data_IF_605301568099
#
_entry.id   IF_605301568099
#
_cell.length_a   1.000
_cell.length_b   1.000
_cell.length_c   1.000
_cell.angle_alpha   90.00
_cell.angle_beta   90.00
_cell.angle_gamma   90.00
#
_symmetry.space_group_name_H-M   'P 1'
#
loop_
_entity.id
_entity.type
_entity.pdbx_description
1 polymer ?
#
# COMPACT_ATOMS: atom_id res chain seq x y z
N UNK A 1 16.77 29.84 3.26
CA UNK A 1 17.46 28.60 3.64
C UNK A 1 17.07 27.92 2.88
N UNK A 2 17.54 26.90 3.04
CA UNK A 2 17.40 25.41 2.31
C UNK A 2 16.11 25.23 2.68
N UNK A 3 15.62 24.15 2.53
CA UNK A 3 14.42 23.27 2.78
C UNK A 3 14.96 22.32 3.83
N UNK A 4 14.81 21.96 4.83
CA UNK A 4 14.62 20.71 5.93
C UNK A 4 14.42 19.32 5.00
N UNK A 5 15.04 18.18 5.41
CA UNK A 5 14.55 17.17 5.20
C UNK A 5 12.92 16.58 5.44
N UNK A 6 12.88 16.93 6.37
CA UNK A 6 11.21 16.48 6.73
C UNK A 6 10.56 17.90 5.91
N UNK A 7 10.63 18.72 5.50
CA UNK A 7 9.71 19.33 4.99
C UNK A 7 9.73 19.14 2.61
N UNK A 8 10.86 18.38 2.77
CA UNK A 8 10.74 17.68 1.70
C UNK A 8 10.14 16.71 1.32
N UNK A 9 10.39 15.41 2.18
CA UNK A 9 9.49 14.03 2.82
C UNK A 9 8.52 14.42 3.03
N UNK A 10 7.61 14.08 2.29
CA UNK A 10 5.83 13.82 3.24
C UNK A 10 5.09 13.44 2.16
N UNK A 11 4.39 12.55 3.07
CA UNK A 11 3.74 11.58 3.10
C UNK A 11 1.83 11.50 3.44
N UNK A 12 1.42 12.00 1.94
CA UNK A 12 0.03 12.32 2.09
C UNK A 12 -0.65 11.57 2.35
N UNK A 13 -0.50 10.45 2.43
CA UNK A 13 -1.62 9.12 2.69
C UNK A 13 -1.18 9.00 4.76
N UNK A 14 0.16 9.60 4.97
CA UNK A 14 0.20 9.54 6.58
C UNK A 14 -0.88 10.40 7.16
N UNK A 15 -0.56 11.92 6.19
CA UNK A 15 -1.42 13.01 7.12
C UNK A 15 -2.83 12.71 6.69
N UNK A 16 -3.29 12.27 5.83
CA UNK A 16 -4.63 11.80 5.72
C UNK A 16 -5.29 10.98 6.59
N UNK A 17 -4.73 9.37 7.06
CA UNK A 17 -4.47 8.88 7.75
C UNK A 17 -4.56 9.15 9.47
N UNK A 18 -3.74 9.88 9.72
CA UNK A 18 -3.64 10.89 10.87
C UNK A 18 -5.14 11.56 11.08
N UNK A 19 -5.33 12.01 10.07
CA UNK A 19 -7.24 12.47 10.67
C UNK A 19 -7.96 12.25 10.31
N UNK A 20 -7.95 10.51 10.26
CA UNK A 20 -9.16 9.91 10.30
C UNK A 20 -10.07 9.83 8.90
N UNK A 21 -9.16 10.60 7.79
CA UNK A 21 -9.85 10.57 6.33
C UNK A 21 -9.44 8.75 5.43
N UNK A 22 -10.22 9.16 5.02
CA UNK A 22 -10.08 7.82 3.82
C UNK A 22 -9.21 8.15 2.79
N UNK A 23 -8.36 7.10 2.20
CA UNK A 23 -7.25 7.20 1.26
C UNK A 23 -8.10 6.12 0.44
N UNK A 24 -7.85 6.53 -0.81
CA UNK A 24 -7.41 5.70 -2.05
C UNK A 24 -6.49 5.75 -2.90
N UNK A 25 -6.04 4.56 -3.28
CA UNK A 25 -5.19 3.62 -4.01
C UNK A 25 -5.52 2.95 -5.20
N UNK A 26 -4.95 2.99 -6.32
CA UNK A 26 -5.07 2.49 -7.40
C UNK A 26 -4.13 1.88 -7.47
N UNK A 27 -3.83 0.45 -7.66
CA UNK A 27 -2.96 -0.90 -8.10
C UNK A 27 -2.28 -0.96 -9.51
N UNK A 28 -1.13 -0.60 -9.71
CA UNK A 28 -0.33 -0.62 -10.88
C UNK A 28 0.41 -1.89 -10.88
N UNK A 29 -0.59 -2.59 -12.24
CA UNK A 29 0.29 -4.26 -12.63
C UNK A 29 0.10 -4.25 -13.98
N UNK A 30 -0.14 -2.95 -14.74
CA UNK A 30 0.07 -3.31 -16.58
C UNK A 30 0.84 -2.31 -16.97
N UNK A 31 0.49 -1.02 -16.64
CA UNK A 31 1.21 0.11 -17.10
C UNK A 31 2.89 0.13 -16.44
N UNK A 32 3.71 0.35 -17.80
CA UNK A 32 5.08 0.45 -17.18
C UNK A 32 5.58 2.02 -17.12
N UNK A 33 4.83 2.75 -17.45
CA UNK A 33 5.24 4.46 -18.06
C UNK A 33 5.00 5.19 -16.74
N UNK A 34 5.75 6.01 -16.80
CA UNK A 34 5.72 7.27 -15.67
C UNK A 34 4.13 7.83 -15.53
N UNK A 35 3.42 7.93 -16.63
CA UNK A 35 2.04 8.71 -16.99
C UNK A 35 1.30 8.29 -16.00
N UNK A 36 1.45 6.74 -15.35
CA UNK A 36 0.43 6.10 -14.68
C UNK A 36 0.59 7.14 -13.19
N UNK A 37 1.30 7.45 -12.63
CA UNK A 37 1.39 8.84 -11.96
C UNK A 37 0.54 9.72 -12.08
N UNK A 38 0.70 10.16 -13.07
CA UNK A 38 0.17 11.73 -13.66
C UNK A 38 -1.38 11.17 -14.13
N UNK A 39 -1.77 10.02 -14.83
CA UNK A 39 -3.18 9.70 -14.50
C UNK A 39 -3.78 9.28 -13.33
N UNK A 40 -3.24 8.34 -12.09
CA UNK A 40 -3.42 8.93 -11.08
C UNK A 40 -4.08 9.96 -10.10
N UNK A 41 -3.44 10.74 -10.10
CA UNK A 41 -3.33 12.27 -10.01
C UNK A 41 -4.38 13.14 -10.43
N UNK A 42 -4.59 12.65 -11.45
CA UNK A 42 -5.48 13.62 -12.37
C UNK A 42 -7.61 13.03 -12.19
N UNK A 43 -7.19 11.54 -11.90
CA UNK A 43 -8.14 10.60 -11.24
C UNK A 43 -8.40 11.24 -10.06
N UNK A 44 -7.89 11.45 -8.87
CA UNK A 44 -8.04 12.11 -7.80
C UNK A 44 -7.13 10.85 -6.30
N UNK A 45 -6.55 10.02 -7.00
CA UNK A 45 -6.30 9.40 -6.54
C UNK A 45 -4.71 9.92 -5.41
N UNK A 46 -4.40 9.45 -4.11
CA UNK A 46 -4.04 9.61 -2.83
C UNK A 46 -2.63 8.92 -2.86
N UNK A 47 -2.73 7.91 -3.52
CA UNK A 47 -1.82 7.06 -4.02
C UNK A 47 -1.73 5.93 -5.08
N UNK A 48 -0.25 5.60 -5.21
CA UNK A 48 0.13 3.99 -6.49
C UNK A 48 -0.03 3.06 -5.37
N UNK A 49 0.05 2.02 -5.90
CA UNK A 49 0.20 0.95 -5.18
C UNK A 49 0.90 -0.23 -5.99
N UNK A 50 2.12 -0.13 -6.70
CA UNK A 50 2.62 -0.78 -7.17
C UNK A 50 2.52 -2.11 -7.07
N UNK A 51 2.32 -2.99 -7.63
CA UNK A 51 2.35 -4.38 -7.64
C UNK A 51 3.30 -5.51 -8.03
N UNK A 52 4.49 -5.64 -7.58
CA UNK A 52 5.42 -6.52 -7.83
C UNK A 52 5.22 -7.48 -7.34
N UNK A 53 4.52 -8.07 -6.71
CA UNK A 53 4.26 -9.66 -6.55
C UNK A 53 3.78 -10.42 -7.05
N UNK A 54 2.54 -9.71 -8.08
CA UNK A 54 1.38 -10.33 -9.20
C UNK A 54 1.68 -9.50 -10.35
N UNK A 55 2.54 -9.08 -10.92
CA UNK A 55 3.14 -8.59 -12.13
C UNK A 55 4.68 -8.72 -12.34
N UNK A 56 4.71 -8.34 -13.89
CA UNK A 56 6.10 -8.64 -14.19
C UNK A 56 7.08 -6.93 -14.47
N UNK A 57 6.44 -6.25 -13.49
CA UNK A 57 7.24 -4.79 -13.09
C UNK A 57 8.36 -5.25 -12.68
N UNK A 58 9.30 -4.78 -13.62
CA UNK A 58 10.97 -4.63 -12.78
C UNK A 58 11.24 -3.71 -11.85
N UNK A 59 12.14 -3.86 -11.28
CA UNK A 59 12.84 -3.25 -9.91
C UNK A 59 13.01 -1.44 -10.62
N UNK A 60 13.17 -1.34 -11.84
CA UNK A 60 13.76 0.14 -12.85
C UNK A 60 12.73 0.49 -13.32
N UNK A 61 11.49 -0.05 -13.43
CA UNK A 61 9.95 0.41 -13.64
C UNK A 61 9.23 0.79 -12.16
N UNK A 62 9.57 0.24 -11.39
CA UNK A 62 8.97 0.33 -10.26
C UNK A 62 9.05 2.13 -9.69
N UNK A 63 10.81 1.83 -9.39
CA UNK A 63 11.67 3.51 -9.14
C UNK A 63 11.14 4.46 -10.11
N UNK A 64 11.15 4.36 -11.81
CA UNK A 64 10.42 5.42 -12.43
C UNK A 64 9.12 5.93 -12.24
N UNK A 65 8.54 4.85 -11.96
CA UNK A 65 6.69 5.29 -11.34
C UNK A 65 6.94 6.40 -10.08
N UNK A 66 7.57 5.13 -9.06
CA UNK A 66 7.90 6.10 -7.79
C UNK A 66 8.11 7.58 -7.69
N UNK A 67 9.33 7.60 -8.41
CA UNK A 67 10.18 8.76 -8.25
C UNK A 67 8.97 10.25 -9.01
N UNK A 68 8.19 9.48 -10.38
CA UNK A 68 7.12 10.24 -10.42
C UNK A 68 6.03 10.67 -9.70
N UNK A 69 5.45 9.82 -8.78
CA UNK A 69 4.66 9.82 -8.21
C UNK A 69 4.97 11.18 -7.17
N UNK A 70 6.27 10.65 -6.25
CA UNK A 70 7.08 11.54 -5.66
C UNK A 70 7.02 13.24 -5.70
N UNK A 71 6.99 13.15 -7.00
CA UNK A 71 7.22 14.76 -7.49
C UNK A 71 5.89 15.50 -7.63
N UNK A 72 5.09 14.94 -7.80
CA UNK A 72 3.46 15.22 -8.35
C UNK A 72 2.94 15.03 -6.38
N UNK A 73 3.19 14.66 -5.77
CA UNK A 73 2.51 14.44 -4.69
C UNK A 73 1.50 13.71 -4.53
N UNK A 74 1.45 12.29 -5.02
CA UNK A 74 0.73 10.63 -5.02
C UNK A 74 1.88 10.12 -4.19
N UNK A 75 1.68 9.34 -3.10
CA UNK A 75 2.37 8.00 -2.19
C UNK A 75 2.46 7.13 -3.06
N UNK A 76 3.65 6.97 -4.05
CA UNK A 76 4.06 5.34 -4.02
C UNK A 76 4.05 4.43 -3.28
N UNK A 77 3.34 3.33 -3.11
CA UNK A 77 3.23 1.84 -2.31
C UNK A 77 3.62 1.28 -3.65
N UNK A 78 4.88 0.43 -2.68
CA UNK A 78 5.71 -0.77 -3.24
C UNK A 78 4.61 -2.34 -2.33
N UNK A 79 3.49 -3.20 -3.26
CA UNK A 79 3.65 -4.49 -2.44
C UNK A 79 5.27 -5.16 -3.21
N UNK A 80 5.97 -5.56 -2.32
CA UNK A 80 7.12 -6.80 -2.64
C UNK A 80 6.60 -8.10 -2.79
N UNK A 81 7.51 -8.33 -3.26
CA UNK A 81 7.25 -10.07 -4.09
C UNK A 81 7.38 -11.21 -2.62
N UNK A 82 7.90 -10.29 -1.78
CA UNK A 82 8.04 -11.16 -0.48
C UNK A 82 8.63 -9.90 0.78
N UNK A 83 8.32 -10.57 1.97
CA UNK A 83 8.99 -9.54 2.68
C UNK A 83 10.67 -9.58 2.99
N UNK A 84 11.33 -10.08 2.40
CA UNK A 84 12.66 -10.39 2.06
C UNK A 84 13.33 -8.93 3.16
N UNK A 85 14.23 -8.64 3.36
CA UNK A 85 15.36 -7.65 3.35
C UNK A 85 15.61 -6.65 1.98
N UNK A 86 15.88 -7.70 1.22
CA UNK A 86 16.82 -6.69 -0.08
C UNK A 86 15.34 -6.06 -0.99
N UNK A 87 14.15 -7.05 -0.52
CA UNK A 87 13.11 -6.53 -1.57
C UNK A 87 12.34 -5.55 -0.40
N UNK A 88 12.48 -5.66 0.43
CA UNK A 88 11.94 -4.14 0.85
C UNK A 88 12.79 -3.05 0.96
N UNK A 89 14.11 -2.93 1.40
CA UNK A 89 15.31 -1.71 1.13
C UNK A 89 15.34 -1.32 -0.28
N UNK A 90 15.19 -2.36 -1.41
CA UNK A 90 15.57 -1.86 -2.14
C UNK A 90 13.96 -0.83 -3.36
N UNK A 91 12.78 -1.57 -2.86
CA UNK A 91 12.03 -0.94 -3.01
C UNK A 91 11.78 0.31 -2.32
N UNK A 92 11.84 0.78 -1.15
CA UNK A 92 12.40 1.85 -0.99
C UNK A 92 13.25 2.80 -1.11
N UNK A 93 14.49 2.07 -1.36
CA UNK A 93 15.92 2.89 -1.90
C UNK A 93 15.45 3.63 -3.47
N UNK A 94 14.44 2.92 -4.20
CA UNK A 94 13.49 3.28 -5.66
C UNK A 94 12.45 4.26 -5.70
N UNK A 95 12.23 5.27 -4.20
CA UNK A 95 11.32 6.11 -4.23
C UNK A 95 9.81 5.74 -3.57
N UNK A 96 9.72 4.36 -3.30
CA UNK A 96 8.52 4.12 -2.80
C UNK A 96 8.30 4.64 -0.79
N UNK A 97 7.31 5.60 -0.63
CA UNK A 97 7.31 6.19 1.05
C UNK A 97 6.45 5.28 1.35
N UNK A 98 6.08 3.60 0.90
CA UNK A 98 6.05 3.03 1.66
C UNK A 98 6.21 1.26 1.28
N UNK A 99 5.95 0.09 1.76
CA UNK A 99 6.31 -1.10 1.09
C UNK A 99 4.84 -2.11 1.89
N UNK A 100 4.54 -2.33 1.09
CA UNK A 100 3.40 -3.53 1.65
C UNK A 100 3.98 -5.00 1.68
N UNK A 101 4.37 -5.91 2.79
CA UNK A 101 4.57 -6.98 2.52
C UNK A 101 3.57 -7.66 2.95
N UNK A 102 3.13 -8.93 1.57
CA UNK A 102 2.49 -10.12 1.56
C UNK A 102 2.83 -11.04 2.66
N UNK A 103 1.95 -11.83 3.02
CA UNK A 103 1.66 -12.89 3.92
C UNK A 103 2.56 -12.96 5.54
N UNK A 104 1.84 -12.19 5.85
CA UNK A 104 2.33 -11.74 7.40
C UNK A 104 1.76 -12.81 8.17
N UNK A 105 2.14 -13.28 8.96
CA UNK A 105 1.67 -14.64 9.99
C UNK A 105 2.21 -14.13 11.59
N UNK A 106 2.91 -13.28 11.83
CA UNK A 106 3.20 -13.21 13.13
C UNK A 106 3.96 -12.03 13.49
N UNK A 107 4.11 -11.71 14.79
CA UNK A 107 4.51 -10.48 15.04
C UNK A 107 5.69 -10.50 14.90
N UNK A 108 6.82 -11.15 14.90
CA UNK A 108 8.54 -12.01 14.45
C UNK A 108 8.57 -11.17 12.94
N UNK A 109 8.21 -11.64 11.96
CA UNK A 109 7.77 -11.46 10.52
C UNK A 109 7.69 -10.02 10.35
N UNK A 110 6.62 -8.90 11.13
CA UNK A 110 6.34 -8.18 11.06
C UNK A 110 7.66 -7.41 11.19
N UNK A 111 8.23 -7.95 12.57
CA UNK A 111 9.27 -7.17 12.96
C UNK A 111 10.45 -6.88 11.72
N UNK A 112 10.60 -8.04 11.25
CA UNK A 112 11.66 -8.56 10.41
C UNK A 112 11.81 -7.08 9.10
N UNK A 113 10.20 -6.87 8.57
CA UNK A 113 9.94 -5.82 7.68
C UNK A 113 10.43 -4.31 8.29
N UNK A 114 9.88 -4.30 9.48
CA UNK A 114 10.36 -2.62 9.88
C UNK A 114 11.71 -2.83 10.19
N UNK A 115 12.84 -3.94 10.64
CA UNK A 115 13.66 -3.53 10.47
C UNK A 115 14.59 -3.13 9.47
N UNK A 116 14.26 -3.89 8.16
CA UNK A 116 14.55 -3.65 7.37
C UNK A 116 13.92 -2.70 6.24
N UNK A 117 13.29 -1.57 6.84
CA UNK A 117 11.89 -0.52 6.18
C UNK A 117 12.57 0.85 6.86
N UNK A 118 13.05 0.36 8.12
CA UNK A 118 13.31 2.05 8.74
C UNK A 118 14.84 1.66 9.33
N UNK A 119 15.55 2.92 9.59
CA UNK A 119 16.57 3.13 10.01
C UNK A 119 16.69 3.33 11.52
N UNK A 120 18.23 2.75 12.13
CA UNK A 120 18.32 2.58 13.64
C UNK A 120 17.52 4.15 14.16
N UNK A 121 17.04 3.87 15.36
CA UNK A 121 16.79 3.03 16.66
C UNK A 121 15.96 2.53 15.88
N UNK A 122 15.06 2.06 15.47
CA UNK A 122 13.85 1.72 14.92
C UNK A 122 14.08 0.65 13.94
N UNK A 123 14.84 0.41 13.18
CA UNK A 123 15.32 -0.52 12.06
C UNK A 123 16.63 -0.62 12.04
N UNK A 124 17.07 -1.36 11.33
CA UNK A 124 18.27 -1.67 10.98
C UNK A 124 18.63 -1.79 9.32
N UNK A 125 17.76 -0.85 8.53
CA UNK A 125 18.08 -0.34 6.94
C UNK A 125 19.16 0.33 6.63
N UNK A 126 20.34 -0.18 5.75
CA UNK A 126 21.66 0.29 5.40
C UNK A 126 21.19 1.97 4.78
N UNK A 127 22.04 2.59 4.51
CA UNK A 127 21.95 3.64 4.68
C UNK A 127 22.80 3.73 3.12
N UNK A 128 21.52 4.53 2.35
CA UNK A 128 22.10 4.27 0.55
C UNK A 128 22.41 5.71 0.10
N UNK A 129 22.90 6.64 1.15
CA UNK A 129 23.05 8.32 0.96
C UNK A 129 21.56 9.13 0.39
N UNK A 130 22.39 9.89 -1.26
CA UNK A 130 21.01 10.73 -1.46
C UNK A 130 19.83 9.82 -1.97
N UNK A 131 19.02 9.79 -1.25
CA UNK A 131 17.38 9.17 -1.89
C UNK A 131 16.41 10.10 -2.77
N UNK A 132 15.93 9.62 -3.56
CA UNK A 132 14.90 10.53 -4.81
C UNK A 132 13.88 10.80 -3.59
N UNK A 133 13.95 10.73 -2.76
CA UNK A 133 12.58 11.57 -1.40
C UNK A 133 13.50 12.60 -1.51
N UNK A 134 15.06 12.93 -1.07
CA UNK A 134 15.10 14.19 -0.50
C UNK A 134 15.84 14.58 -1.78
N UNK A 135 15.09 14.49 -3.03
CA UNK A 135 15.38 15.09 -3.68
C UNK A 135 17.17 15.50 -4.66
N UNK A 136 17.98 13.70 -4.26
CA UNK A 136 19.06 13.60 -4.73
C UNK A 136 20.18 14.68 -3.76
N UNK A 137 19.25 15.46 -2.47
CA UNK A 137 20.63 16.35 -1.72
C UNK A 137 21.32 15.80 -0.92
N UNK A 138 22.03 16.47 -0.07
CA UNK A 138 23.13 15.52 0.92
C UNK A 138 22.47 15.97 2.66
N UNK A 139 21.90 15.45 3.55
CA UNK A 139 21.93 15.96 4.87
C UNK A 139 22.79 15.38 5.83
N UNK A 140 22.22 16.01 6.91
CA UNK A 140 23.51 15.51 8.16
C UNK A 140 22.38 14.09 8.22
N UNK A 141 22.91 12.74 8.49
CA UNK A 141 22.65 11.22 8.11
C UNK A 141 21.64 11.46 9.27
N UNK A 142 21.33 11.92 10.41
CA UNK A 142 20.24 11.75 11.42
C UNK A 142 19.85 12.64 11.40
N UNK A 143 19.34 13.71 10.54
CA UNK A 143 18.43 14.55 9.98
C UNK A 143 17.41 13.57 9.29
N UNK A 144 18.04 12.99 8.25
CA UNK A 144 17.61 12.35 7.15
C UNK A 144 16.35 10.78 7.34
N UNK A 145 17.75 10.39 8.33
CA UNK A 145 16.97 9.46 8.99
C UNK A 145 15.94 9.24 9.45
N UNK A 146 15.85 10.42 9.96
CA UNK A 146 14.94 10.58 10.76
C UNK A 146 13.15 11.13 10.25
N UNK A 147 13.85 12.03 9.40
CA UNK A 147 12.78 12.38 8.17
C UNK A 147 11.92 11.30 6.98
N UNK A 148 12.99 10.23 6.79
CA UNK A 148 12.50 8.95 6.37
C UNK A 148 11.71 7.85 7.28
N UNK A 149 11.94 7.94 8.26
CA UNK A 149 11.50 6.76 9.33
C UNK A 149 10.23 7.51 9.52
N UNK A 150 10.02 9.18 9.47
CA UNK A 150 8.75 9.38 10.08
C UNK A 150 7.83 9.46 8.66
N UNK A 151 8.14 9.54 7.65
CA UNK A 151 7.44 9.64 6.15
C UNK A 151 7.22 8.22 5.13
N UNK A 152 8.22 6.97 6.02
CA UNK A 152 7.87 5.72 5.40
C UNK A 152 6.94 5.03 6.44
N UNK A 153 6.04 4.02 5.23
CA UNK A 153 5.06 3.71 5.91
C UNK A 153 5.33 1.93 5.88
N UNK A 154 5.33 1.22 6.93
CA UNK A 154 5.33 -0.51 6.39
C UNK A 154 4.02 -0.91 6.92
N UNK A 155 3.55 -1.11 5.72
CA UNK A 155 1.89 -1.83 5.44
C UNK A 155 2.01 -3.85 5.57
N UNK A 156 1.66 -4.04 6.35
CA UNK A 156 1.45 -5.53 6.46
C UNK A 156 -0.30 -6.23 6.12
N UNK A 157 0.28 -7.24 4.77
CA UNK A 157 -0.52 -7.75 5.18
C UNK A 157 -1.08 -9.05 5.22
N UNK A 158 -2.94 -8.82 5.97
CA UNK A 158 -3.62 -10.18 6.13
C UNK A 158 -4.29 -11.11 5.28
N UNK A 159 -3.87 -12.36 5.15
CA UNK A 159 -4.21 -13.30 4.10
C UNK A 159 -4.92 -14.62 4.14
N UNK A 160 -4.39 -14.62 5.97
CA UNK A 160 -4.76 -15.91 6.48
C UNK A 160 -5.69 -15.76 7.59
N UNK A 161 -6.42 -16.63 8.20
CA UNK A 161 -7.21 -16.82 9.77
C UNK A 161 -6.46 -16.84 10.95
N UNK A 162 -5.03 -17.18 10.15
CA UNK A 162 -4.21 -17.07 11.44
C UNK A 162 -3.86 -15.78 11.46
N UNK A 163 -3.50 -15.32 10.78
CA UNK A 163 -2.76 -13.78 10.96
C UNK A 163 -4.10 -12.74 11.66
N UNK A 164 -5.56 -13.46 11.70
CA UNK A 164 -6.33 -12.09 12.20
C UNK A 164 -6.56 -13.10 13.52
N UNK A 165 -5.95 -14.63 14.19
CA UNK A 165 -5.93 -14.55 15.14
C UNK A 165 -4.67 -13.77 16.18
N UNK A 166 -4.06 -13.26 15.14
CA UNK A 166 -2.68 -12.68 15.72
C UNK A 166 -2.48 -11.72 15.47
N UNK A 167 -3.96 -10.74 15.07
CA UNK A 167 -4.21 -8.94 14.91
C UNK A 167 -3.46 -8.27 15.78
N UNK A 168 -4.03 -8.94 16.80
CA UNK A 168 -3.23 -7.52 18.33
C UNK A 168 -1.96 -7.75 18.36
N UNK A 169 -1.10 -9.04 18.44
CA UNK A 169 0.07 -9.04 18.37
C UNK A 169 0.88 -8.36 17.04
N UNK A 170 0.50 -8.51 15.84
CA UNK A 170 1.18 -7.95 14.87
C UNK A 170 0.92 -6.79 14.50
N UNK A 171 -0.44 -6.10 14.98
CA UNK A 171 -0.56 -4.46 15.35
C UNK A 171 0.00 -3.87 16.44
N UNK A 172 0.47 -4.38 17.47
CA UNK A 172 1.51 -4.02 18.27
C UNK A 172 2.72 -3.67 18.18
N UNK A 173 3.47 -4.34 17.21
CA UNK A 173 4.84 -3.88 16.39
C UNK A 173 4.64 -2.44 16.11
N UNK A 174 5.81 -1.82 16.84
CA UNK A 174 6.10 -0.68 16.53
C UNK A 174 7.11 -0.52 14.98
N UNK A 175 6.59 0.20 14.07
CA UNK A 175 6.76 0.66 13.16
C UNK A 175 5.47 0.27 12.14
N UNK A 176 5.00 -1.01 12.46
CA UNK A 176 3.67 -0.77 11.72
C UNK A 176 2.69 -0.06 11.72
N UNK A 177 2.39 0.53 10.23
CA UNK A 177 1.49 1.88 10.02
C UNK A 177 0.13 1.50 10.17
N UNK A 178 0.19 -0.07 9.45
CA UNK A 178 -1.31 0.07 8.37
C UNK A 178 -1.13 -1.95 8.57
N UNK A 179 -2.38 -2.34 8.57
CA UNK A 179 -2.84 -3.72 8.18
C UNK A 179 -3.66 -3.65 6.80
N UNK A 180 -2.73 -4.24 5.47
CA UNK A 180 -3.98 -4.28 4.54
C UNK A 180 -4.73 -6.06 4.39
N UNK A 181 -5.95 -5.68 4.85
CA UNK A 181 -6.96 -7.34 4.60
C UNK A 181 -6.44 -7.99 2.83
N UNK A 182 -6.23 -8.70 2.46
CA UNK A 182 -5.69 -9.76 1.36
C UNK A 182 -7.06 -10.47 1.37
N UNK A 183 -8.11 -10.12 0.86
CA UNK A 183 -9.44 -10.42 1.10
C UNK A 183 -9.98 -11.73 0.64
N UNK A 184 -8.97 -11.92 -0.38
CA UNK A 184 -9.11 -13.00 -1.66
C UNK A 184 -8.58 -14.04 -1.44
N UNK A 185 -7.13 -13.65 -0.66
CA UNK A 185 -6.27 -15.04 -0.23
C UNK A 185 -6.70 -15.61 1.41
N UNK A 186 -7.42 -14.74 2.13
CA UNK A 186 -7.69 -14.82 3.40
C UNK A 186 -9.47 -15.77 3.22
N UNK A 187 -10.04 -15.30 1.93
CA UNK A 187 -11.12 -16.20 1.85
C UNK A 187 -10.13 -17.54 1.49
N UNK A 188 -9.51 -17.87 0.57
CA UNK A 188 -9.20 -19.21 0.28
C UNK A 188 -8.70 -19.68 1.54
N UNK A 189 -7.69 -19.16 1.98
CA UNK A 189 -7.39 -20.13 3.15
C UNK A 189 -8.64 -20.26 4.10
N UNK A 190 -9.22 -19.65 4.44
CA UNK A 190 -10.66 -20.10 5.18
C UNK A 190 -11.15 -21.23 4.46
N UNK A 191 -11.21 -21.63 3.07
CA UNK A 191 -12.36 -22.20 2.50
C UNK A 191 -13.32 -21.73 1.75
N UNK A 192 -13.32 -20.30 2.08
CA UNK A 192 -14.42 -19.68 1.13
C UNK A 192 -14.12 -18.68 0.24
N UNK A 193 -13.90 -19.40 -1.30
CA UNK A 193 -13.35 -18.54 -2.00
C UNK A 193 -14.67 -18.41 -2.30
N UNK A 194 -14.58 -17.21 -3.51
CA UNK A 194 -15.46 -16.31 -3.49
C UNK A 194 -16.74 -16.05 -3.26
N UNK A 195 -16.81 -16.06 -1.90
CA UNK A 195 -18.18 -16.12 -0.65
C UNK A 195 -17.81 -14.95 0.51
N UNK A 196 -17.68 -13.64 -0.63
CA UNK A 196 -17.48 -12.02 -0.05
C UNK A 196 -18.27 -12.06 1.01
N UNK A 197 -19.46 -12.68 0.72
CA UNK A 197 -20.39 -11.45 2.14
C UNK A 197 -21.03 -12.50 3.34
N UNK A 198 -19.48 -13.36 2.97
CA UNK A 198 -19.90 -14.73 4.50
C UNK A 198 -19.56 -13.94 5.74
N UNK A 199 -20.10 -14.31 6.65
CA UNK A 199 -20.05 -13.35 8.19
C UNK A 199 -18.46 -13.81 8.77
N UNK A 200 -17.97 -14.47 8.12
CA UNK A 200 -16.43 -14.52 8.81
C UNK A 200 -15.37 -13.58 7.95
N UNK A 201 -15.87 -13.08 7.01
CA UNK A 201 -15.54 -12.17 6.42
C UNK A 201 -15.49 -10.39 7.20
N UNK A 202 -16.73 -10.24 7.62
CA UNK A 202 -16.60 -9.09 8.85
C UNK A 202 -16.65 -9.36 9.78
N UNK A 203 -16.66 -10.60 10.50
CA UNK A 203 -16.13 -10.90 12.00
C UNK A 203 -14.38 -10.56 11.64
N UNK A 204 -13.50 -11.05 10.10
CA UNK A 204 -12.08 -10.99 10.24
C UNK A 204 -11.68 -9.45 10.15
N UNK A 205 -12.67 -8.87 9.45
CA UNK A 205 -12.59 -7.40 9.40
C UNK A 205 -12.55 -6.61 10.37
N UNK A 206 -13.68 -7.22 11.48
CA UNK A 206 -13.87 -6.24 12.77
C UNK A 206 -12.93 -6.48 13.67
N UNK A 207 -12.43 -7.58 13.77
CA UNK A 207 -11.12 -8.10 14.86
C UNK A 207 -10.36 -7.41 14.43
N UNK A 208 -9.65 -7.28 12.91
CA UNK A 208 -8.09 -6.69 12.55
C UNK A 208 -8.67 -5.21 13.13
N UNK A 209 -10.14 -4.81 12.76
CA UNK A 209 -9.93 -3.20 12.82
C UNK A 209 -10.04 -2.91 14.45
N UNK A 210 -10.44 -3.47 15.17
CA UNK A 210 -10.37 -3.31 16.86
C UNK A 210 -8.94 -3.46 17.53
N UNK A 211 -8.35 -4.54 16.65
CA UNK A 211 -6.69 -4.62 17.38
C UNK A 211 -6.17 -3.50 16.65
N UNK A 212 -6.16 -2.91 15.33
CA UNK A 212 -5.18 -1.85 14.81
C UNK A 212 -5.79 -0.74 15.94
N UNK A 213 -6.95 -0.20 16.03
CA UNK A 213 -7.87 0.47 16.87
C UNK A 213 -6.55 0.72 18.30
N UNK A 214 -6.51 -0.33 18.84
CA UNK A 214 -6.11 -0.08 20.45
C UNK A 214 -4.58 0.31 19.96
N UNK A 215 -4.19 0.04 19.25
CA UNK A 215 -3.10 0.26 18.58
C UNK A 215 -2.12 1.45 18.03
N UNK A 216 -3.34 2.23 17.96
CA UNK A 216 -2.89 3.10 17.03
C UNK A 216 -2.64 2.97 15.20
N UNK A 217 -2.93 1.82 15.07
CA UNK A 217 -2.41 2.05 13.37
C UNK A 217 -4.00 2.10 12.51
N UNK A 218 -3.99 1.98 11.37
CA UNK A 218 -4.89 1.62 10.54
C UNK A 218 -5.28 0.57 9.99
N UNK A 219 -6.41 0.14 9.23
CA UNK A 219 -6.38 -0.59 8.34
C UNK A 219 -6.98 -0.45 7.14
N UNK A 220 -6.58 -1.36 6.46
CA UNK A 220 -6.73 -1.22 4.64
C UNK A 220 -7.61 -2.30 3.97
N UNK A 221 -8.34 -2.14 3.07
CA UNK A 221 -9.24 -2.93 2.34
C UNK A 221 -8.65 -3.32 1.01
N UNK A 222 -8.45 -4.53 0.73
CA UNK A 222 -8.05 -5.13 -0.64
C UNK A 222 -9.05 -6.02 -0.92
N UNK A 223 -8.70 -6.56 -2.93
CA UNK A 223 -9.56 -7.21 -3.07
C UNK A 223 -11.06 -7.62 -3.03
N UNK A 224 -11.84 -6.21 -2.81
CA UNK A 224 -12.94 -5.93 -3.22
C UNK A 224 -13.38 -5.07 -3.86
N UNK A 225 -12.47 -4.76 -5.46
CA UNK A 225 -12.90 -3.74 -6.17
C UNK A 225 -13.62 -3.85 -7.04
N UNK A 226 -14.41 -5.01 -7.69
CA UNK A 226 -15.30 -5.53 -7.88
C UNK A 226 -16.49 -5.20 -6.68
N UNK A 227 -16.40 -5.00 -5.47
CA UNK A 227 -17.70 -4.97 -4.51
C UNK A 227 -17.62 -3.76 -3.42
N UNK A 228 -17.85 -2.38 -4.29
CA UNK A 228 -17.60 -1.12 -3.45
C UNK A 228 -18.83 -1.13 -2.43
N UNK A 229 -19.78 -1.71 -2.43
CA UNK A 229 -20.65 -1.84 -1.16
C UNK A 229 -20.05 -2.66 -0.03
N UNK A 230 -19.24 -3.36 -0.19
CA UNK A 230 -19.26 -4.29 1.17
C UNK A 230 -17.46 -3.19 1.30
N UNK A 231 -17.09 -2.89 0.50
CA UNK A 231 -15.69 -1.90 1.03
C UNK A 231 -15.92 -0.80 1.36
N UNK A 232 -17.12 -0.35 1.35
CA UNK A 232 -18.07 1.01 1.88
C UNK A 232 -18.53 0.91 3.64
N UNK A 233 -18.93 -0.88 3.77
CA UNK A 233 -19.31 -1.14 4.88
C UNK A 233 -18.04 -1.39 5.63
N UNK A 234 -16.91 -1.72 5.36
CA UNK A 234 -15.48 -2.23 6.05
C UNK A 234 -14.92 -0.31 6.53
N UNK A 235 -15.19 0.60 5.37
CA UNK A 235 -15.07 1.85 5.80
C UNK A 235 -15.81 2.46 7.48
N UNK A 236 -16.80 1.80 7.22
CA UNK A 236 -18.35 2.44 7.90
C UNK A 236 -17.30 1.78 9.42
N UNK A 237 -17.23 0.70 9.50
CA UNK A 237 -16.43 -0.06 10.62
C UNK A 237 -15.50 0.33 11.09
N UNK A 238 -14.52 1.19 10.59
CA UNK A 238 -12.86 1.86 10.76
C UNK A 238 -12.12 1.82 9.68
N UNK A 239 -12.07 1.06 8.50
CA UNK A 239 -11.23 1.08 7.83
C UNK A 239 -10.80 2.32 6.71
N UNK A 240 -9.49 2.60 6.71
CA UNK A 240 -9.16 3.90 6.36
C UNK A 240 -8.46 4.01 4.94
N UNK A 241 -7.72 2.97 3.84
CA UNK A 241 -7.40 2.95 3.25
C UNK A 241 -7.91 1.93 2.08
N UNK A 242 -8.29 2.50 1.13
CA UNK A 242 -9.09 1.71 0.14
C UNK A 242 -8.24 1.05 -1.55
N UNK A 243 -7.71 0.27 -1.50
CA UNK A 243 -6.98 -0.18 -3.08
C UNK A 243 -8.54 -0.71 -3.82
N UNK A 244 -8.99 0.10 -4.56
CA UNK A 244 -10.06 0.67 -5.93
C UNK A 244 -10.29 -0.27 -6.81
N UNK A 245 -8.87 -0.84 -7.01
CA UNK A 245 -8.96 -2.16 -7.97
C UNK A 245 -7.20 -1.57 -9.07
N UNK A 246 -7.22 -2.50 -9.96
CA UNK A 246 -6.27 -2.45 -11.08
C UNK A 246 -6.41 -1.60 -11.86
N UNK A 247 -5.14 -0.92 -12.76
CA UNK A 247 -5.04 -0.53 -14.01
C UNK A 247 -5.24 -1.44 -14.97
N UNK A 248 -5.31 -2.41 -15.18
CA UNK A 248 -5.42 -3.62 -16.05
C UNK A 248 -6.95 -3.56 -15.96
N UNK A 249 -8.06 -3.68 -14.72
CA UNK A 249 -8.98 -3.91 -14.44
C UNK A 249 -9.75 -2.89 -15.05
N UNK A 250 -9.64 -1.42 -14.56
CA UNK A 250 -10.18 -0.17 -15.39
C UNK A 250 -9.88 -0.25 -16.77
N UNK A 251 -8.63 -0.59 -17.76
CA UNK A 251 -8.55 -0.55 -18.82
C UNK A 251 -9.69 -1.50 -19.56
N UNK A 252 -9.49 -2.84 -19.12
CA UNK A 252 -10.33 -4.06 -19.84
C UNK A 252 -11.85 -3.63 -19.59
N UNK A 253 -12.63 -2.79 -18.48
CA UNK A 253 -14.02 -2.34 -17.87
C UNK A 253 -14.04 -1.25 -19.10
N UNK A 254 -13.24 -0.16 -19.08
CA UNK A 254 -13.66 0.69 -20.31
C UNK A 254 -13.47 0.26 -21.41
N UNK A 255 -12.54 -0.38 -21.81
CA UNK A 255 -12.22 -0.89 -23.61
C UNK A 255 -13.56 -1.48 -23.85
N UNK A 256 -14.33 -2.82 -22.74
CA UNK A 256 -15.37 -3.30 -23.09
C UNK A 256 -16.66 -3.16 -23.67
N UNK A 257 -16.65 -1.78 -22.78
CA UNK A 257 -17.84 -0.94 -22.59
C UNK A 257 -18.08 -0.22 -24.06
N UNK A 258 -16.87 0.44 -24.34
CA UNK A 258 -17.17 0.91 -26.04
C UNK A 258 -16.65 0.25 -26.91
N UNK A 259 -16.27 -1.07 -27.03
CA UNK A 259 -16.43 -2.40 -27.94
C UNK A 259 -17.59 -2.09 -28.00
N UNK A 260 -18.59 -2.56 -26.93
CA UNK A 260 -19.70 -3.24 -27.30
C UNK A 260 -20.64 -2.09 -27.76
N UNK A 261 -20.37 -0.30 -27.28
CA UNK A 261 -21.36 0.51 -27.66
C UNK A 261 -21.21 1.04 -29.27
N UNK A 262 -20.49 0.48 -29.85
CA UNK A 262 -19.90 0.42 -31.10
C UNK A 262 -20.31 -0.74 -31.97
N UNK A 263 -20.85 -1.63 -31.47
CA UNK A 263 -21.36 -3.08 -31.61
C UNK A 263 -22.17 -3.12 -32.09
N UNK A 264 -23.23 -2.48 -30.89
CA UNK A 264 -24.76 -2.10 -30.93
C UNK A 264 -25.01 -0.66 -31.93
N UNK A 265 -24.42 -0.20 -32.15
CA UNK A 265 -24.57 0.76 -33.35
C UNK A 265 -25.02 -0.13 -34.98
N UNK A 266 -24.15 -1.04 -35.10
CA UNK A 266 -23.90 -1.71 -36.04
C UNK A 266 -24.96 -2.38 -36.03
N UNK A 267 -25.91 -2.94 -35.37
CA UNK A 267 -26.93 -3.55 -35.12
C UNK A 267 -28.17 -3.10 -35.68
N UNK A 268 -28.46 -1.95 -35.73
CA UNK A 268 -29.19 -0.55 -35.87
C UNK A 268 -29.52 0.00 -37.44
#
# INVERSE_FOLDING_TARGET
MSASPRQIVRNNVKEKLARGEVVSSITVRLVRSIEIARIAKTAGFDSIYVDVEHSSLSLETTSQICIAALEIGVAPFVRVPSARPEHVSRALDGGALGVIAPHIRSAAEAREVVASAKYPPLGERSMGGALPHLQYRSFPAAEANAAMNEATMVVVQFETADAIDKADEIAAVEGVDLVLMGTNDLLADMGLAGQYEHERVREAYSRTIAACKRHGKHVGVGGLATRPKLAAEFVKMGARYVSTGTDLAFLLAESTARAKQVQEIALR
#
